data_IF_106850602213
#
_entry.id   IF_106850602213
#
_cell.length_a   1.000
_cell.length_b   1.000
_cell.length_c   1.000
_cell.angle_alpha   90.00
_cell.angle_beta   90.00
_cell.angle_gamma   90.00
#
_symmetry.space_group_name_H-M   'P 1'
#
loop_
_entity.id
_entity.type
_entity.pdbx_description
1 polymer ?
#
# COMPACT_ATOMS: atom_id res chain seq x y z
N UNK A 1 3.25 1.04 -3.54
CA UNK A 1 3.57 -0.33 -2.36
C UNK A 1 2.66 -1.44 -2.59
N UNK A 2 2.93 -2.79 -2.15
CA UNK A 2 1.92 -3.57 -2.14
C UNK A 2 2.02 -4.23 -0.45
N UNK A 3 0.55 -3.94 0.27
CA UNK A 3 0.20 -4.37 1.36
C UNK A 3 0.90 -5.71 1.76
N UNK A 4 1.15 -6.63 0.72
CA UNK A 4 1.97 -8.01 1.61
C UNK A 4 3.20 -7.66 1.96
N UNK A 5 3.98 -7.13 1.28
CA UNK A 5 5.37 -6.30 1.63
C UNK A 5 5.42 -5.56 2.65
N UNK A 6 4.31 -4.72 3.34
CA UNK A 6 4.78 -4.21 4.31
C UNK A 6 4.75 -4.79 5.53
N UNK A 7 3.47 -5.88 5.35
CA UNK A 7 3.13 -6.92 6.93
C UNK A 7 3.78 -8.04 7.20
N UNK A 8 4.73 -8.49 5.87
CA UNK A 8 5.15 -10.04 5.84
C UNK A 8 5.79 -9.71 7.77
N UNK A 9 7.02 -9.07 7.97
CA UNK A 9 7.62 -9.13 9.32
C UNK A 9 6.34 -9.29 10.55
N UNK A 10 5.20 -9.10 10.41
CA UNK A 10 4.33 -9.17 11.58
C UNK A 10 3.77 -10.44 11.45
N UNK A 11 3.72 -11.09 10.36
CA UNK A 11 2.86 -12.47 10.74
C UNK A 11 4.21 -13.57 10.05
N UNK A 12 5.15 -13.33 9.76
CA UNK A 12 6.21 -14.89 9.49
C UNK A 12 7.16 -14.99 10.60
N UNK A 13 6.71 -15.73 11.91
CA UNK A 13 7.92 -15.98 12.29
C UNK A 13 9.15 -17.28 12.17
N UNK A 14 9.96 -17.32 12.68
CA UNK A 14 10.78 -18.75 12.24
C UNK A 14 10.18 -19.99 12.24
N UNK A 15 9.09 -20.45 12.70
CA UNK A 15 8.53 -21.51 12.57
C UNK A 15 7.21 -21.59 11.72
N UNK A 16 7.04 -19.95 10.77
CA UNK A 16 5.83 -20.07 9.73
C UNK A 16 5.52 -20.96 8.85
N UNK A 17 4.73 -21.91 8.98
CA UNK A 17 4.24 -22.88 8.17
C UNK A 17 3.88 -22.30 6.78
N UNK A 18 4.39 -22.74 6.06
CA UNK A 18 4.18 -22.24 4.47
C UNK A 18 2.99 -23.26 3.69
N UNK A 19 2.79 -24.69 4.35
CA UNK A 19 2.43 -25.50 3.60
C UNK A 19 0.52 -24.68 3.19
N UNK A 20 0.18 -23.31 3.66
CA UNK A 20 -1.47 -23.07 3.75
C UNK A 20 -1.32 -21.53 4.26
N UNK A 21 -1.51 -20.77 3.26
CA UNK A 21 -1.55 -19.07 3.37
C UNK A 21 -2.22 -18.87 4.84
N UNK A 22 -1.64 -17.96 5.88
CA UNK A 22 -2.42 -18.02 7.04
C UNK A 22 -3.72 -16.70 6.41
N UNK A 23 -4.95 -17.16 7.07
CA UNK A 23 -5.66 -16.06 6.76
C UNK A 23 -5.88 -14.76 6.66
N UNK A 24 -4.90 -14.31 7.52
CA UNK A 24 -3.74 -13.01 7.37
C UNK A 24 -3.27 -12.70 6.06
N UNK A 25 -2.95 -13.37 5.32
CA UNK A 25 -1.58 -13.34 3.96
C UNK A 25 -2.89 -12.99 2.85
N UNK A 26 -4.09 -14.04 3.13
CA UNK A 26 -5.20 -13.85 1.93
C UNK A 26 -5.74 -12.83 2.31
N UNK A 27 -5.79 -12.32 3.50
CA UNK A 27 -6.23 -10.94 3.48
C UNK A 27 -5.90 -9.64 2.79
N UNK A 28 -4.20 -9.80 3.24
CA UNK A 28 -3.49 -8.86 2.34
C UNK A 28 -3.15 -8.74 0.64
N UNK A 29 -3.26 -9.85 0.50
CA UNK A 29 -3.22 -10.15 -1.08
C UNK A 29 -4.46 -10.13 -1.41
N UNK A 30 -5.73 -9.75 -1.25
CA UNK A 30 -7.49 -9.61 -1.31
C UNK A 30 -6.73 -7.42 -1.11
N UNK A 31 -6.11 -7.07 -0.46
CA UNK A 31 -5.76 -5.76 -0.38
C UNK A 31 -4.93 -5.47 -1.88
N UNK A 32 -4.19 -6.05 -2.34
CA UNK A 32 -3.30 -6.12 -3.23
C UNK A 32 -4.85 -6.15 -4.19
N UNK A 33 -5.32 -6.69 -4.05
CA UNK A 33 -6.24 -7.01 -5.84
C UNK A 33 -7.33 -6.12 -5.46
N UNK A 34 -7.76 -5.64 -4.82
CA UNK A 34 -8.58 -4.61 -4.26
C UNK A 34 -8.19 -3.06 -5.06
N UNK A 35 -6.77 -2.89 -4.11
CA UNK A 35 -5.96 -1.50 -4.59
C UNK A 35 -5.67 -1.76 -6.17
N UNK A 36 -5.38 -2.73 -6.93
CA UNK A 36 -5.57 -2.94 -8.69
C UNK A 36 -6.82 -2.65 -8.97
N UNK A 37 -7.90 -3.10 -8.61
CA UNK A 37 -9.06 -2.84 -8.89
C UNK A 37 -9.39 -1.27 -8.97
N UNK A 38 -9.09 -0.59 -8.02
CA UNK A 38 -9.52 0.86 -7.45
C UNK A 38 -8.69 1.41 -8.72
N UNK A 39 -7.11 1.06 -8.92
CA UNK A 39 -6.90 2.01 -10.20
C UNK A 39 -7.15 1.59 -11.07
N UNK A 40 -7.59 0.55 -11.39
CA UNK A 40 -8.23 0.01 -12.90
C UNK A 40 -9.78 1.03 -13.00
N UNK A 41 -10.68 1.19 -12.20
CA UNK A 41 -11.62 1.77 -12.32
C UNK A 41 -11.35 3.62 -12.39
N UNK A 42 -10.83 3.90 -11.74
CA UNK A 42 -9.87 4.92 -11.64
C UNK A 42 -9.76 5.23 -13.23
N UNK A 43 -8.65 4.29 -13.78
CA UNK A 43 -8.31 4.59 -15.16
C UNK A 43 -9.43 4.56 -16.39
N UNK A 44 -10.51 3.73 -16.21
CA UNK A 44 -11.50 4.05 -16.70
C UNK A 44 -12.47 4.58 -16.53
N UNK A 45 -12.05 5.59 -15.99
CA UNK A 45 -13.53 7.13 -15.26
C UNK A 45 -14.83 6.18 -14.71
N UNK A 46 -14.72 5.06 -13.89
CA UNK A 46 -16.02 4.39 -13.81
C UNK A 46 -16.65 5.18 -12.52
N UNK A 47 -18.20 5.12 -12.37
CA UNK A 47 -19.18 5.40 -11.89
C UNK A 47 -18.60 5.70 -10.39
N UNK A 48 -18.29 6.66 -9.92
CA UNK A 48 -18.68 6.44 -7.93
C UNK A 48 -19.68 5.58 -7.21
N UNK A 49 -20.65 5.77 -7.86
CA UNK A 49 -21.72 5.20 -7.07
C UNK A 49 -22.24 4.81 -8.27
N UNK A 50 -22.57 3.07 -8.32
CA UNK A 50 -23.98 2.55 -9.31
C UNK A 50 -25.12 2.31 -8.20
N UNK A 51 -26.57 2.48 -8.54
CA UNK A 51 -27.48 2.93 -7.91
C UNK A 51 -27.65 2.01 -7.26
N UNK A 52 -27.11 0.42 -7.35
CA UNK A 52 -27.30 -0.88 -6.01
C UNK A 52 -26.41 -0.62 -5.15
N UNK A 53 -27.54 -0.67 -3.49
CA UNK A 53 -26.73 -0.56 -2.42
C UNK A 53 -26.47 -2.07 -1.80
N UNK A 54 -25.00 -2.06 -1.64
CA UNK A 54 -24.81 -3.73 -1.00
C UNK A 54 -24.99 -3.45 0.32
N UNK A 55 -25.17 -4.68 0.73
CA UNK A 55 -24.53 -4.50 2.12
C UNK A 55 -23.42 -4.86 2.38
N UNK A 56 -22.72 -4.26 4.13
CA UNK A 56 -21.56 -4.90 4.33
C UNK A 56 -20.73 -6.13 3.64
N UNK A 57 -21.36 -7.06 3.91
CA UNK A 57 -21.24 -8.80 3.84
C UNK A 57 -20.79 -8.59 2.45
N UNK A 58 -21.88 -8.23 1.85
CA UNK A 58 -21.90 -8.33 0.34
C UNK A 58 -20.93 -7.80 0.27
N UNK A 59 -20.39 -6.79 0.07
CA UNK A 59 -18.62 -6.20 0.35
C UNK A 59 -17.66 -6.55 0.83
N UNK A 60 -17.74 -6.85 1.63
CA UNK A 60 -16.69 -7.69 2.58
C UNK A 60 -16.12 -9.32 2.01
N UNK A 61 -16.83 -9.83 1.07
CA UNK A 61 -16.78 -11.11 0.36
C UNK A 61 -16.90 -11.22 -0.90
N UNK A 62 -16.99 -9.69 -1.25
CA UNK A 62 -17.40 -9.77 -3.05
C UNK A 62 -15.56 -10.07 -3.75
N UNK A 63 -15.99 -11.06 -4.78
CA UNK A 63 -14.64 -10.76 -5.40
C UNK A 63 -14.33 -9.51 -6.37
N UNK A 64 -12.93 -9.49 -6.42
CA UNK A 64 -12.38 -7.44 -6.75
C UNK A 64 -13.22 -7.50 -8.61
N UNK A 65 -13.36 -8.55 -9.03
CA UNK A 65 -13.96 -8.20 -10.21
C UNK A 65 -15.52 -8.09 -10.58
N UNK A 66 -16.39 -8.51 -8.98
CA UNK A 66 -17.47 -8.41 -9.43
C UNK A 66 -17.80 -7.08 -8.44
N UNK A 67 -16.88 -5.79 -8.29
CA UNK A 67 -16.49 -4.71 -7.74
C UNK A 67 -16.65 -3.60 -8.77
N UNK A 68 -17.89 -2.90 -9.23
CA UNK A 68 -18.22 -2.39 -11.12
C UNK A 68 -17.38 -0.54 -10.45
N UNK A 69 -18.15 -0.26 -8.95
CA UNK A 69 -17.62 1.28 -8.91
C UNK A 69 -17.06 1.50 -7.94
N UNK A 70 -16.54 2.91 -7.94
CA UNK A 70 -15.11 3.37 -7.28
C UNK A 70 -15.17 3.04 -5.73
N UNK A 71 -16.67 3.13 -5.24
CA UNK A 71 -17.25 3.60 -3.85
C UNK A 71 -17.17 2.38 -3.41
N UNK A 72 -17.83 0.90 -3.87
CA UNK A 72 -17.39 0.13 -3.63
C UNK A 72 -16.41 -0.84 -2.90
N UNK A 73 -15.56 -0.60 -3.65
CA UNK A 73 -14.08 -0.71 -3.89
C UNK A 73 -13.18 -0.23 -2.50
N UNK A 74 -13.49 1.04 -2.84
CA UNK A 74 -12.97 1.68 -1.67
C UNK A 74 -13.70 1.36 -0.11
N UNK A 75 -14.83 1.07 0.04
CA UNK A 75 -15.67 0.21 1.20
C UNK A 75 -15.23 -1.02 1.63
N UNK A 76 -14.75 -1.56 0.19
CA UNK A 76 -14.20 -3.33 0.29
C UNK A 76 -12.53 -2.95 0.84
N UNK A 77 -11.94 -2.14 0.75
CA UNK A 77 -10.58 -1.85 1.14
C UNK A 77 -10.67 -1.69 2.72
N UNK A 78 -11.50 -0.29 2.91
CA UNK A 78 -11.86 -0.20 4.67
C UNK A 78 -11.99 -1.56 5.58
N UNK A 79 -13.28 -2.42 4.69
CA UNK A 79 -13.40 -3.46 5.69
C UNK A 79 -12.21 -4.08 5.70
N UNK A 80 -11.45 -4.63 5.18
CA UNK A 80 -10.13 -5.37 4.99
C UNK A 80 -9.49 -4.77 5.87
N UNK A 81 -9.33 -3.57 5.67
CA UNK A 81 -8.04 -2.87 6.39
C UNK A 81 -8.93 -3.00 7.87
N UNK A 82 -10.22 -2.78 8.31
CA UNK A 82 -10.73 -2.98 9.44
C UNK A 82 -10.44 -4.34 10.38
N UNK A 83 -10.41 -5.46 9.37
CA UNK A 83 -10.63 -6.88 9.84
C UNK A 83 -8.98 -7.31 10.59
N UNK A 84 -7.82 -6.43 8.91
CA UNK A 84 -6.34 -6.78 9.63
C UNK A 84 -6.67 -6.20 11.54
N UNK A 85 -6.95 -5.22 11.62
CA UNK A 85 -6.90 -4.41 12.90
C UNK A 85 -7.55 -5.41 13.82
N UNK A 86 -8.98 -5.43 14.25
CA UNK A 86 -9.40 -5.71 14.49
C UNK A 86 -9.83 -7.45 14.83
N UNK A 87 -9.68 -8.23 13.76
CA UNK A 87 -10.08 -9.34 13.78
C UNK A 87 -8.23 -10.33 13.70
N UNK A 88 -7.67 -10.07 13.60
CA UNK A 88 -6.35 -10.18 13.50
C UNK A 88 -4.94 -9.74 14.38
N UNK A 89 -5.37 -8.56 14.99
CA UNK A 89 -4.60 -7.55 15.69
C UNK A 89 -3.13 -6.98 15.21
N UNK A 90 -3.15 -6.78 13.69
CA UNK A 90 -2.08 -6.32 12.86
C UNK A 90 -1.78 -4.82 13.15
N UNK A 91 -0.63 -3.93 13.18
CA UNK A 91 -0.91 -2.84 13.13
C UNK A 91 -1.56 -2.03 12.16
N UNK A 92 -2.42 -0.79 12.67
CA UNK A 92 -2.99 0.21 11.20
C UNK A 92 -2.14 0.43 10.42
N UNK A 93 -2.94 -0.14 9.06
CA UNK A 93 -2.16 0.53 7.48
C UNK A 93 -1.61 1.56 7.45
N UNK A 94 -2.38 2.43 7.70
CA UNK A 94 -2.15 4.13 7.53
C UNK A 94 -1.85 4.79 8.62
N UNK A 95 -1.18 3.43 9.34
CA UNK A 95 -0.41 4.36 10.08
C UNK A 95 1.48 3.68 9.88
N UNK A 96 1.10 2.82 9.41
CA UNK A 96 2.50 2.15 8.71
C UNK A 96 3.05 2.62 7.44
N UNK A 97 2.10 3.32 6.42
CA UNK A 97 1.97 4.17 5.69
C UNK A 97 2.39 5.43 5.79
N UNK A 98 2.19 6.15 6.78
CA UNK A 98 2.58 7.26 7.21
C UNK A 98 3.62 7.67 7.50
N UNK A 99 4.48 6.85 8.33
CA UNK A 99 5.84 6.73 8.83
C UNK A 99 6.81 6.66 8.02
N UNK A 100 6.54 6.56 6.48
CA UNK A 100 7.58 6.87 5.68
C UNK A 100 7.20 8.04 4.93
N UNK A 101 6.29 8.95 4.79
CA UNK A 101 5.82 9.97 4.23
C UNK A 101 6.72 10.90 5.34
N UNK A 102 6.77 11.19 6.53
CA UNK A 102 7.29 11.92 7.25
C UNK A 102 8.68 12.11 7.58
N UNK A 103 9.66 11.23 6.30
CA UNK A 103 10.99 11.80 5.70
C UNK A 103 11.47 12.20 5.12
N UNK A 104 10.42 12.93 4.08
CA UNK A 104 10.92 13.93 3.05
C UNK A 104 10.85 15.47 3.69
N UNK A 105 10.95 15.31 4.47
CA UNK A 105 11.41 17.02 5.11
C UNK A 105 13.06 16.86 5.00
N UNK A 106 13.21 17.73 3.55
CA UNK A 106 14.16 18.20 3.16
C UNK A 106 15.56 18.96 3.93
N UNK A 107 16.42 17.76 3.68
CA UNK A 107 17.53 18.14 4.38
C UNK A 107 18.04 17.71 2.39
N UNK A 108 18.51 18.85 1.82
CA UNK A 108 19.12 19.02 0.38
C UNK A 108 20.33 18.85 0.91
N UNK A 109 21.10 18.16 1.15
CA UNK A 109 22.84 17.87 1.57
C UNK A 109 22.70 17.72 -0.55
N UNK A 110 23.31 18.47 -1.03
CA UNK A 110 23.10 18.64 -2.55
C UNK A 110 25.01 17.80 -2.54
N UNK A 111 24.36 16.57 -3.43
CA UNK A 111 25.86 15.70 -3.61
C UNK A 111 26.73 16.19 -4.75
N UNK A 112 27.76 16.63 -4.37
CA UNK A 112 28.83 17.53 -4.48
C UNK A 112 29.49 16.47 -5.24
N UNK A 113 29.43 16.78 -7.13
CA UNK A 113 30.04 15.28 -7.71
C UNK A 113 31.79 15.76 -7.79
N UNK A 114 32.24 14.55 -8.31
CA UNK A 114 34.02 14.55 -8.53
C UNK A 114 34.15 15.86 -9.36
N UNK A 115 33.76 16.66 -10.48
CA UNK A 115 34.09 17.26 -11.21
C UNK A 115 33.81 19.26 -10.51
N UNK A 116 33.28 18.90 -9.82
CA UNK A 116 33.68 20.23 -8.20
C UNK A 116 35.00 19.83 -7.29
N UNK A 117 35.41 18.99 -7.08
CA UNK A 117 36.39 18.93 -6.36
C UNK A 117 37.66 19.08 -7.60
N UNK A 118 37.85 19.01 -8.51
CA UNK A 118 38.88 19.36 -9.56
C UNK A 118 38.90 20.75 -10.03
N UNK A 119 37.62 21.48 -9.69
CA UNK A 119 37.96 23.32 -10.39
C UNK A 119 38.88 23.63 -9.26
N UNK A 120 38.95 23.45 -7.91
CA UNK A 120 39.60 24.31 -7.05
C UNK A 120 41.14 24.07 -6.66
N UNK A 121 41.47 23.07 -7.65
CA UNK A 121 42.87 22.75 -8.07
C UNK A 121 43.44 23.15 -8.86
N UNK A 122 43.23 24.22 -9.61
CA UNK A 122 44.53 25.22 -10.31
C UNK A 122 44.96 26.20 -9.79
N UNK A 123 46.34 26.17 -9.42
CA UNK A 123 46.69 27.69 -9.00
C UNK A 123 46.85 28.29 -10.26
N UNK A 124 46.50 29.62 -9.86
CA UNK A 124 46.86 30.95 -11.35
C UNK A 124 48.45 30.61 -11.29
N UNK A 125 49.04 30.19 -12.55
CA UNK A 125 49.96 30.81 -12.79
C UNK A 125 50.48 32.80 -13.29
N UNK A 126 51.30 32.94 -12.76
CA UNK A 126 51.65 34.12 -12.81
C UNK A 126 53.08 34.06 -13.85
#
# INVERSE_FOLDING_TARGET
MKYYDTYLPYIIDDDYDWSYPAPEMQLLWRLDDLQGRLEELIAKDAPYRDGYIYSEDDIRYALPEHLSDIGKVERAIELAKDDLVHKYGLPDPDTLIFDELEVVAEDCVGQMTLLDLLSEELPKAA
#
